data_IF_376467807595
#
_entry.id   IF_376467807595
#
_cell.length_a   1.000
_cell.length_b   1.000
_cell.length_c   1.000
_cell.angle_alpha   90.00
_cell.angle_beta   90.00
_cell.angle_gamma   90.00
#
_symmetry.space_group_name_H-M   'P 1'
#
loop_
_entity.id
_entity.type
_entity.pdbx_description
1 polymer ?
#
# COMPACT_ATOMS: atom_id res chain seq x y z
N UNK A 1 -41.77 -62.48 -54.57
CA UNK A 1 -41.19 -63.44 -53.34
C UNK A 1 -41.19 -62.58 -52.05
N UNK A 2 -42.04 -63.47 -51.06
CA UNK A 2 -41.70 -62.92 -49.87
C UNK A 2 -41.13 -64.32 -48.91
N UNK A 3 -40.40 -64.18 -47.51
CA UNK A 3 -40.14 -62.71 -47.07
C UNK A 3 -38.83 -63.30 -45.96
N UNK A 4 -37.90 -62.17 -45.28
CA UNK A 4 -38.23 -62.74 -43.74
C UNK A 4 -38.15 -61.80 -42.80
N UNK A 5 -38.43 -61.53 -41.77
CA UNK A 5 -38.97 -60.96 -40.33
C UNK A 5 -37.18 -61.23 -39.75
N UNK A 6 -36.43 -60.23 -39.07
CA UNK A 6 -35.95 -60.36 -37.64
C UNK A 6 -36.08 -58.93 -37.10
N UNK A 7 -36.39 -58.66 -35.75
CA UNK A 7 -36.54 -58.08 -34.57
C UNK A 7 -35.07 -58.21 -33.82
N UNK A 8 -34.88 -56.63 -33.89
CA UNK A 8 -33.37 -56.36 -32.54
C UNK A 8 -34.11 -55.67 -31.64
N UNK A 9 -34.55 -55.88 -30.66
CA UNK A 9 -34.49 -55.41 -29.19
C UNK A 9 -33.54 -55.43 -28.50
N UNK A 10 -33.19 -53.78 -27.99
CA UNK A 10 -31.97 -53.08 -27.63
C UNK A 10 -31.71 -53.25 -26.13
N UNK A 11 -30.84 -52.00 -25.46
CA UNK A 11 -30.41 -51.92 -24.16
C UNK A 11 -29.00 -52.82 -23.72
N UNK A 12 -28.14 -52.41 -23.64
CA UNK A 12 -27.55 -51.86 -22.36
C UNK A 12 -26.29 -50.81 -22.68
N UNK A 13 -26.28 -49.92 -21.60
CA UNK A 13 -25.57 -48.87 -22.08
C UNK A 13 -24.59 -49.03 -20.26
N UNK A 14 -22.94 -48.92 -20.62
CA UNK A 14 -22.23 -49.07 -19.34
C UNK A 14 -21.28 -48.19 -19.67
N UNK A 15 -21.26 -46.66 -18.91
CA UNK A 15 -20.63 -45.14 -19.35
C UNK A 15 -19.77 -45.70 -17.88
N UNK A 16 -18.31 -46.01 -17.99
CA UNK A 16 -17.21 -46.35 -17.12
C UNK A 16 -16.91 -44.66 -16.50
N UNK A 17 -17.59 -44.35 -15.16
CA UNK A 17 -16.99 -42.93 -14.58
C UNK A 17 -15.29 -43.16 -14.59
N UNK A 18 -14.68 -42.94 -15.14
CA UNK A 18 -12.92 -42.32 -14.57
C UNK A 18 -13.19 -40.88 -13.78
N UNK A 19 -13.15 -41.51 -12.36
CA UNK A 19 -12.44 -40.20 -11.20
C UNK A 19 -10.87 -40.09 -11.49
N UNK A 20 -10.87 -38.58 -12.33
CA UNK A 20 -9.71 -37.82 -12.52
C UNK A 20 -9.60 -36.45 -11.36
N UNK A 21 -8.46 -37.04 -10.53
CA UNK A 21 -7.71 -36.48 -9.83
C UNK A 21 -7.73 -34.87 -9.84
N UNK A 22 -8.78 -34.16 -9.32
CA UNK A 22 -8.37 -32.15 -9.84
C UNK A 22 -7.26 -31.87 -8.56
N UNK A 23 -6.25 -31.48 -10.18
CA UNK A 23 -4.63 -30.57 -9.21
C UNK A 23 -5.46 -29.01 -9.36
N UNK A 24 -5.82 -28.56 -7.83
CA UNK A 24 -6.70 -27.22 -7.96
C UNK A 24 -5.05 -26.62 -8.49
N UNK A 25 -5.69 -25.98 -9.64
CA UNK A 25 -4.75 -25.08 -10.33
C UNK A 25 -4.74 -23.57 -9.49
N UNK A 26 -3.35 -23.02 -9.02
CA UNK A 26 -3.44 -21.66 -8.03
C UNK A 26 -3.63 -21.03 -9.64
N UNK A 27 -5.42 -19.95 -9.64
CA UNK A 27 -5.17 -18.84 -10.88
C UNK A 27 -4.52 -18.19 -10.53
N UNK A 28 -4.05 -17.54 -11.10
CA UNK A 28 -3.06 -15.83 -10.45
C UNK A 28 -5.03 -14.89 -10.52
N UNK A 29 -4.34 -14.42 -9.18
CA UNK A 29 -5.31 -13.50 -8.41
C UNK A 29 -5.44 -12.03 -8.93
N UNK A 30 -6.46 -11.82 -9.70
CA UNK A 30 -7.26 -11.13 -10.58
C UNK A 30 -6.61 -9.92 -10.19
N UNK A 31 -6.59 -8.75 -10.97
CA UNK A 31 -6.35 -7.19 -10.42
C UNK A 31 -7.54 -6.72 -10.44
N UNK A 32 -7.80 -6.16 -9.22
CA UNK A 32 -8.73 -5.88 -9.10
C UNK A 32 -9.65 -4.72 -10.19
N UNK A 33 -10.67 -4.44 -10.54
CA UNK A 33 -10.70 -3.23 -11.78
C UNK A 33 -11.59 -2.17 -10.78
N UNK A 34 -11.22 -2.21 -9.87
CA UNK A 34 -12.15 -1.05 -8.46
C UNK A 34 -10.97 0.14 -8.18
N UNK A 35 -11.50 1.08 -7.43
CA UNK A 35 -10.41 2.23 -7.46
C UNK A 35 -9.86 1.78 -6.34
N UNK A 36 -8.35 1.95 -6.17
CA UNK A 36 -7.85 1.10 -4.92
C UNK A 36 -8.62 1.76 -3.44
N UNK A 37 -8.60 0.86 -3.00
CA UNK A 37 -9.01 0.84 -1.34
C UNK A 37 -7.94 0.93 -0.43
N UNK A 38 -8.40 2.12 0.51
CA UNK A 38 -7.59 2.64 1.73
C UNK A 38 -7.49 1.87 2.87
N UNK A 39 -6.61 1.42 3.38
CA UNK A 39 -6.09 0.26 4.65
C UNK A 39 -5.91 1.61 5.71
N UNK A 40 -6.50 1.02 7.08
CA UNK A 40 -5.89 1.24 8.23
C UNK A 40 -4.30 0.86 8.97
N UNK A 41 -3.51 1.99 9.38
CA UNK A 41 -2.70 1.44 9.99
C UNK A 41 -2.63 2.35 11.43
N UNK A 42 -2.16 1.29 12.37
CA UNK A 42 -2.24 1.54 13.59
C UNK A 42 -0.67 2.21 13.61
N UNK A 43 -0.51 3.26 14.15
CA UNK A 43 0.99 4.05 14.17
C UNK A 43 1.00 4.65 16.00
N UNK A 44 2.46 5.14 16.29
CA UNK A 44 2.99 5.52 17.15
C UNK A 44 3.23 4.68 18.61
N UNK A 45 3.53 5.05 19.24
CA UNK A 45 3.48 4.04 20.94
C UNK A 45 2.23 4.51 21.95
N UNK A 46 2.30 3.57 22.33
CA UNK A 46 0.88 3.93 23.72
C UNK A 46 -0.24 3.36 23.73
N UNK A 47 -1.33 4.51 23.38
CA UNK A 47 -2.29 4.44 23.12
C UNK A 47 -2.67 4.68 21.14
N UNK A 48 -1.25 5.16 20.66
CA UNK A 48 -1.37 5.12 19.14
C UNK A 48 -2.55 5.57 19.17
N UNK A 49 -2.30 5.59 17.42
CA UNK A 49 -3.65 6.68 16.19
C UNK A 49 -3.44 5.75 14.91
N UNK A 50 -4.84 5.39 14.33
CA UNK A 50 -5.26 5.09 13.18
C UNK A 50 -4.77 6.14 12.07
N UNK A 51 -4.15 5.95 10.87
CA UNK A 51 -3.31 6.62 9.93
C UNK A 51 -4.30 5.59 8.51
N UNK A 52 -4.90 6.62 7.71
CA UNK A 52 -5.29 6.01 5.68
C UNK A 52 -4.06 6.03 5.29
N UNK A 53 -3.84 4.98 4.77
CA UNK A 53 -3.03 4.80 3.63
C UNK A 53 -3.50 3.70 2.25
N UNK A 54 -2.95 3.87 1.37
CA UNK A 54 -3.27 3.05 -0.34
C UNK A 54 -1.59 1.96 -0.28
N UNK A 55 -2.30 0.80 -0.31
CA UNK A 55 -1.06 0.12 -0.27
C UNK A 55 -1.26 -1.14 -1.17
N UNK A 56 -0.12 -2.03 -1.47
CA UNK A 56 -0.38 -3.04 -2.79
C UNK A 56 -0.23 -4.29 -2.07
N UNK A 57 0.01 -4.41 -0.66
CA UNK A 57 -0.19 -5.40 0.23
C UNK A 57 -1.08 -5.17 1.07
N UNK A 58 -2.04 -6.28 1.33
CA UNK A 58 -3.05 -6.06 2.85
C UNK A 58 -1.59 -6.19 4.03
N UNK A 59 -1.89 -4.65 4.70
CA UNK A 59 -0.88 -4.44 5.63
C UNK A 59 -0.67 -5.85 6.70
N UNK A 60 -1.80 -6.20 7.17
CA UNK A 60 -2.27 -7.39 8.37
C UNK A 60 -1.02 -8.71 7.55
N UNK A 61 -1.15 -8.50 6.47
CA UNK A 61 -0.37 -9.96 5.72
C UNK A 61 0.90 -10.41 6.39
N UNK A 62 1.58 -11.31 5.59
CA UNK A 62 2.67 -11.75 5.61
C UNK A 62 3.52 -10.71 4.91
N UNK A 63 4.73 -10.25 5.59
CA UNK A 63 6.27 -8.98 5.17
C UNK A 63 7.11 -9.42 5.23
N UNK A 64 7.44 -10.51 5.11
CA UNK A 64 8.62 -11.18 5.60
C UNK A 64 9.54 -11.21 4.30
N UNK A 65 8.68 -11.23 3.15
CA UNK A 65 9.31 -11.27 1.34
C UNK A 65 9.50 -9.59 1.09
N UNK A 66 9.46 -8.27 1.91
CA UNK A 66 9.68 -7.14 1.49
C UNK A 66 10.87 -6.47 1.71
N UNK A 67 11.68 -6.46 0.93
CA UNK A 67 12.97 -6.05 0.54
C UNK A 67 12.97 -4.48 0.70
N UNK A 68 12.12 -3.82 -0.27
CA UNK A 68 12.18 -2.29 -0.33
C UNK A 68 10.80 -1.79 0.26
N UNK A 69 11.09 -0.33 0.41
CA UNK A 69 9.58 -0.15 0.80
C UNK A 69 9.86 1.39 -0.01
N UNK A 70 8.64 2.06 -0.32
CA UNK A 70 8.17 3.04 -0.89
C UNK A 70 7.30 3.90 -0.73
N UNK A 71 7.42 5.01 0.13
CA UNK A 71 6.15 5.82 0.07
C UNK A 71 5.95 6.84 -0.86
N UNK A 72 4.72 7.08 -1.19
CA UNK A 72 4.79 7.89 -2.29
C UNK A 72 3.32 9.00 -1.61
N UNK A 73 4.20 10.17 -1.86
CA UNK A 73 3.35 11.57 -0.77
C UNK A 73 2.60 12.29 -1.64
N UNK A 74 1.51 12.39 -1.55
CA UNK A 74 0.44 13.36 -2.96
C UNK A 74 0.71 14.56 -2.74
N UNK A 75 -0.05 15.30 -3.26
CA UNK A 75 0.50 16.93 -3.58
C UNK A 75 -0.99 17.35 -2.76
N UNK A 76 -1.37 18.65 -3.08
CA UNK A 76 -2.01 19.73 -2.48
C UNK A 76 -3.65 19.05 -2.47
N UNK A 77 -4.14 18.45 -3.39
CA UNK A 77 -5.28 17.59 -3.85
C UNK A 77 -5.54 16.07 -2.23
N UNK A 78 -5.02 16.29 -1.84
CA UNK A 78 -4.57 14.83 -1.02
C UNK A 78 -5.73 13.82 -1.27
N UNK A 79 -5.46 13.21 -2.79
CA UNK A 79 -6.02 12.21 -3.48
C UNK A 79 -4.65 10.80 -3.73
N UNK A 80 -4.26 10.51 -2.73
CA UNK A 80 -3.34 9.77 -2.11
C UNK A 80 -4.09 8.32 -3.12
N UNK A 81 -4.99 8.29 -3.18
CA UNK A 81 -5.56 7.07 -4.20
C UNK A 81 -4.79 7.17 -5.92
N UNK A 82 -5.00 8.29 -6.35
CA UNK A 82 -4.30 8.75 -7.59
C UNK A 82 -2.81 8.73 -7.69
N UNK A 83 -1.88 8.78 -6.59
CA UNK A 83 -0.42 8.97 -6.52
C UNK A 83 -0.49 7.03 -6.18
N UNK A 84 -0.76 6.46 -5.38
CA UNK A 84 -0.90 5.19 -5.52
C UNK A 84 -1.07 4.13 -6.65
N UNK A 85 -1.87 4.89 -7.55
CA UNK A 85 -2.27 4.15 -8.78
C UNK A 85 -1.24 4.84 -9.62
N UNK A 86 -0.97 5.83 -9.27
CA UNK A 86 0.59 5.95 -10.52
C UNK A 86 2.11 5.32 -10.01
N UNK A 87 1.70 5.39 -8.74
CA UNK A 87 3.13 4.46 -8.49
C UNK A 87 2.97 2.78 -8.67
N UNK A 88 2.18 2.37 -8.43
CA UNK A 88 1.56 1.23 -8.82
C UNK A 88 2.28 0.82 -10.40
N UNK A 89 1.33 1.65 -10.97
CA UNK A 89 1.99 1.60 -13.09
C UNK A 89 3.53 2.16 -12.84
N UNK A 90 4.21 2.48 -12.13
CA UNK A 90 5.74 3.44 -11.98
C UNK A 90 6.37 1.52 -11.85
N UNK A 91 6.15 0.77 -10.29
CA UNK A 91 6.44 -0.48 -9.91
C UNK A 91 6.18 -1.66 -11.29
N UNK A 92 5.13 -1.59 -11.77
CA UNK A 92 4.80 -2.74 -12.90
C UNK A 92 5.97 -2.25 -13.77
N UNK A 93 5.66 -1.15 -14.39
CA UNK A 93 6.74 -0.56 -15.50
C UNK A 93 8.55 -0.74 -15.20
N UNK A 94 8.70 -0.96 -13.63
CA UNK A 94 10.05 -0.86 -13.51
C UNK A 94 10.65 -2.70 -13.58
N UNK A 95 9.54 -3.53 -13.57
CA UNK A 95 10.45 -5.02 -13.78
C UNK A 95 10.93 -5.45 -12.30
N UNK A 96 10.59 -4.64 -11.72
CA UNK A 96 10.82 -5.37 -10.18
C UNK A 96 9.56 -6.24 -9.60
N UNK A 97 10.24 -7.18 -8.78
CA UNK A 97 9.14 -8.45 -8.40
C UNK A 97 8.44 -7.07 -6.99
N UNK A 98 6.63 -7.52 -6.94
CA UNK A 98 6.05 -6.70 -6.61
C UNK A 98 5.68 -7.28 -5.18
N UNK A 99 6.26 -8.21 -5.25
CA UNK A 99 6.30 -9.38 -3.93
C UNK A 99 7.56 -8.99 -3.23
N UNK A 100 8.71 -8.02 -3.50
CA UNK A 100 9.37 -7.60 -2.65
C UNK A 100 9.42 -6.06 -2.88
N UNK A 101 8.60 -5.33 -3.04
CA UNK A 101 8.27 -3.75 -2.80
C UNK A 101 6.96 -3.95 -2.04
N UNK A 102 6.85 -3.40 -1.18
CA UNK A 102 5.90 -2.42 -0.27
C UNK A 102 5.87 -0.91 -1.10
N UNK A 103 4.80 -0.44 -1.69
CA UNK A 103 4.35 0.90 -1.96
C UNK A 103 3.19 1.06 -1.10
N UNK A 104 3.52 2.21 -0.77
CA UNK A 104 2.66 2.84 0.49
C UNK A 104 2.24 4.30 0.10
N UNK A 105 0.99 4.77 -0.07
CA UNK A 105 0.79 6.09 -0.43
C UNK A 105 -0.16 6.27 0.65
N UNK A 106 0.56 7.09 1.88
CA UNK A 106 -0.35 8.07 3.08
C UNK A 106 -1.32 9.00 2.26
N UNK A 107 -1.95 9.03 2.75
CA UNK A 107 -3.22 9.91 2.66
C UNK A 107 -3.46 11.00 4.14
N UNK A 108 -2.52 12.04 4.28
CA UNK A 108 -2.95 13.33 5.22
C UNK A 108 -4.77 13.85 4.98
N UNK A 109 -5.28 14.11 6.08
CA UNK A 109 -6.91 14.30 5.93
C UNK A 109 -6.64 15.40 5.77
N UNK A 110 -6.87 16.46 4.81
CA UNK A 110 -7.21 17.91 5.46
C UNK A 110 -9.01 17.91 5.69
N UNK A 111 -9.06 19.16 6.19
CA UNK A 111 -10.40 19.99 6.79
C UNK A 111 -11.36 19.68 5.54
N UNK A 112 -11.34 19.57 4.21
CA UNK A 112 -12.20 19.34 3.33
C UNK A 112 -12.42 17.66 2.97
N UNK A 113 -11.81 16.71 3.63
CA UNK A 113 -11.74 15.30 3.12
C UNK A 113 -12.82 14.95 3.75
N UNK A 114 -14.16 15.68 4.52
CA UNK A 114 -14.90 14.64 5.40
C UNK A 114 -15.57 13.33 4.65
N UNK A 115 -15.62 13.50 3.14
CA UNK A 115 -16.42 12.49 2.58
C UNK A 115 -15.00 11.37 2.19
N UNK A 116 -14.28 11.14 2.69
CA UNK A 116 -13.22 9.97 3.09
C UNK A 116 -13.59 8.98 3.63
N UNK A 117 -13.86 9.63 4.93
CA UNK A 117 -14.69 8.55 5.71
C UNK A 117 -12.93 8.00 6.51
N UNK A 118 -12.14 8.83 7.16
CA UNK A 118 -11.64 8.77 7.88
C UNK A 118 -11.83 8.95 9.06
N UNK A 119 -12.63 7.88 9.27
CA UNK A 119 -13.13 8.59 10.67
C UNK A 119 -11.98 7.90 11.92
N UNK A 120 -12.02 9.22 13.12
CA UNK A 120 -11.09 8.85 14.45
C UNK A 120 -9.94 9.04 13.88
N UNK A 121 -9.30 9.21 12.86
CA UNK A 121 -8.43 9.62 12.49
C UNK A 121 -7.94 11.03 12.44
N UNK A 122 -6.24 11.48 12.68
CA UNK A 122 -5.92 12.84 12.88
C UNK A 122 -6.53 13.39 11.57
N UNK A 123 -6.22 14.86 11.42
CA UNK A 123 -6.68 15.12 10.32
C UNK A 123 -5.90 17.07 10.59
N UNK A 124 -5.58 17.59 9.37
CA UNK A 124 -4.73 18.68 9.51
C UNK A 124 -5.77 20.05 8.61
N UNK A 125 -5.42 21.02 8.70
CA UNK A 125 -5.67 21.82 7.73
C UNK A 125 -5.03 21.73 6.34
N UNK A 126 -5.24 22.36 5.22
CA UNK A 126 -5.11 21.72 4.31
C UNK A 126 -3.40 22.67 3.89
N UNK A 127 -3.01 23.29 4.54
CA UNK A 127 -1.72 24.17 4.69
C UNK A 127 -0.88 22.94 5.81
N UNK A 128 -1.62 22.59 6.92
CA UNK A 128 -0.44 22.38 8.08
C UNK A 128 0.00 21.42 8.07
N UNK A 129 -0.86 20.07 7.26
CA UNK A 129 -0.20 18.76 6.88
C UNK A 129 1.13 19.25 6.01
N UNK A 130 1.38 20.04 4.98
CA UNK A 130 2.63 20.23 4.45
C UNK A 130 3.65 21.05 5.15
N UNK A 131 3.48 22.00 6.15
CA UNK A 131 4.34 22.61 7.04
C UNK A 131 5.20 21.92 8.26
N UNK A 132 4.14 20.32 8.20
CA UNK A 132 4.74 19.84 9.47
C UNK A 132 3.97 20.17 11.00
N UNK A 133 2.79 20.85 10.51
CA UNK A 133 2.28 21.40 11.70
C UNK A 133 1.38 19.95 12.64
N UNK A 134 1.10 20.43 13.53
CA UNK A 134 0.00 19.60 14.52
C UNK A 134 -1.36 18.93 13.52
N UNK A 135 -2.06 17.92 13.88
CA UNK A 135 -3.24 17.79 13.55
C UNK A 135 -4.32 18.91 14.28
N UNK A 136 -5.27 19.20 13.44
CA UNK A 136 -6.24 20.48 13.80
C UNK A 136 -7.21 20.00 15.02
N UNK A 137 -7.69 17.90 14.25
CA UNK A 137 -8.65 17.50 15.15
C UNK A 137 -8.00 16.19 15.43
N UNK A 138 -8.69 15.19 15.72
CA UNK A 138 -8.62 13.79 16.36
C UNK A 138 -6.82 13.83 17.44
N UNK A 139 -6.14 12.98 17.18
CA UNK A 139 -5.16 13.07 18.52
C UNK A 139 -4.18 14.25 18.02
N UNK A 140 -3.55 14.64 19.07
CA UNK A 140 -2.77 15.62 18.45
C UNK A 140 -1.05 15.29 18.20
N UNK A 141 -1.00 14.98 16.76
CA UNK A 141 0.37 14.37 16.32
C UNK A 141 0.93 15.47 15.01
N UNK A 142 2.07 15.77 15.27
CA UNK A 142 2.21 16.37 13.83
C UNK A 142 2.42 15.40 12.84
N UNK A 143 2.40 16.26 11.47
CA UNK A 143 2.50 15.33 9.96
C UNK A 143 4.27 15.26 9.95
N UNK A 144 5.30 15.58 10.72
CA UNK A 144 6.45 14.82 10.64
C UNK A 144 6.49 13.82 11.26
N UNK A 145 5.67 13.36 12.50
CA UNK A 145 5.92 12.24 13.85
C UNK A 145 4.96 11.70 12.98
N UNK A 146 3.68 11.81 11.93
CA UNK A 146 3.72 10.49 11.36
C UNK A 146 4.45 10.11 10.29
N UNK A 147 5.06 10.94 9.52
CA UNK A 147 6.24 10.05 8.87
C UNK A 147 7.20 9.47 9.18
N UNK A 148 7.50 9.54 10.68
CA UNK A 148 8.75 9.21 11.59
C UNK A 148 7.48 7.63 12.06
N UNK A 149 6.82 7.21 12.49
CA UNK A 149 5.42 6.50 12.79
C UNK A 149 5.69 5.44 11.74
N UNK A 150 5.71 5.84 10.61
CA UNK A 150 5.32 4.93 9.12
C UNK A 150 6.34 4.59 9.11
N UNK A 151 8.05 5.21 9.27
CA UNK A 151 9.44 4.87 8.62
C UNK A 151 8.98 3.80 9.56
N UNK A 152 8.98 4.26 11.10
CA UNK A 152 9.06 3.19 12.23
C UNK A 152 8.37 1.82 12.26
N UNK A 153 7.50 2.04 11.46
CA UNK A 153 6.44 0.64 10.90
C UNK A 153 6.74 -0.41 10.05
N UNK A 154 7.90 0.38 8.85
CA UNK A 154 8.17 -0.25 8.08
C UNK A 154 9.51 -1.07 7.91
N UNK A 155 10.53 -0.32 9.49
CA UNK A 155 11.54 -1.29 9.59
C UNK A 155 11.57 -1.60 10.61
N UNK A 156 10.61 -2.20 11.37
CA UNK A 156 10.41 -2.83 12.38
C UNK A 156 11.17 -4.35 12.21
N UNK A 157 11.76 -4.94 12.08
CA UNK A 157 12.89 -6.64 11.86
C UNK A 157 12.25 -7.34 12.22
N UNK A 158 10.83 -7.52 13.19
CA UNK A 158 9.98 -8.05 13.44
C UNK A 158 9.50 -8.63 12.85
N UNK A 159 8.87 -7.44 11.98
CA UNK A 159 7.68 -7.70 11.15
C UNK A 159 7.80 -7.44 9.45
N UNK A 160 9.31 -6.63 9.09
CA UNK A 160 10.01 -6.68 8.11
C UNK A 160 11.09 -7.18 8.02
N UNK A 161 11.60 -8.39 8.22
CA UNK A 161 12.66 -8.71 8.15
C UNK A 161 13.87 -8.38 7.21
N UNK A 162 13.41 -8.66 6.13
CA UNK A 162 14.67 -8.03 4.82
C UNK A 162 14.25 -7.00 4.13
N UNK A 163 13.61 -6.03 4.76
CA UNK A 163 13.34 -4.73 4.27
C UNK A 163 15.13 -3.81 4.73
N UNK A 164 16.20 -3.58 3.64
CA UNK A 164 17.02 -2.87 3.59
C UNK A 164 16.82 -1.86 2.63
N UNK A 165 15.76 -1.28 2.10
CA UNK A 165 15.55 0.34 1.46
C UNK A 165 14.26 0.60 1.75
N UNK A 166 14.13 1.93 2.22
CA UNK A 166 12.62 2.86 2.11
C UNK A 166 13.19 4.15 1.82
N UNK A 167 12.59 4.20 0.84
CA UNK A 167 12.41 5.56 0.02
C UNK A 167 11.37 6.49 0.05
N UNK A 168 11.56 7.75 0.47
CA UNK A 168 10.18 8.46 1.16
C UNK A 168 9.97 9.48 -0.64
N UNK A 169 9.07 9.29 -1.24
CA UNK A 169 9.08 9.96 -2.43
C UNK A 169 7.87 10.98 -1.91
N UNK A 170 7.97 12.72 -2.68
CA UNK A 170 6.55 13.54 -2.38
C UNK A 170 6.87 14.33 -4.23
N UNK A 171 5.81 14.81 -4.58
CA UNK A 171 5.57 15.94 -5.51
C UNK A 171 4.75 16.85 -5.33
N UNK A 172 5.27 17.92 -5.80
CA UNK A 172 4.86 19.59 -5.12
C UNK A 172 4.39 19.29 -3.53
N UNK A 173 3.32 19.64 -3.24
CA UNK A 173 2.62 19.86 -1.80
C UNK A 173 3.33 18.90 -0.85
N UNK A 174 3.77 17.35 -1.45
CA UNK A 174 3.97 16.44 -1.00
C UNK A 174 5.50 16.12 -0.81
N UNK A 175 6.18 17.14 -1.91
CA UNK A 175 7.49 16.87 -2.11
C UNK A 175 8.40 18.18 -1.37
N UNK A 176 7.32 19.09 -0.46
CA UNK A 176 7.23 20.07 0.20
C UNK A 176 7.80 19.58 1.41
N UNK A 177 6.79 18.77 1.86
CA UNK A 177 6.63 18.31 3.25
C UNK A 177 7.54 17.01 3.35
N UNK A 178 8.23 16.35 1.99
CA UNK A 178 9.48 15.62 2.36
C UNK A 178 10.69 16.06 2.40
N UNK A 179 10.86 17.19 2.09
CA UNK A 179 11.87 18.11 2.03
C UNK A 179 11.97 18.22 3.54
N UNK A 180 11.23 18.78 3.81
CA UNK A 180 11.25 19.43 5.42
C UNK A 180 11.55 17.73 6.48
N UNK A 181 10.88 16.96 5.79
CA UNK A 181 11.05 15.73 6.89
C UNK A 181 12.64 14.78 6.40
N UNK A 182 13.02 15.68 5.43
CA UNK A 182 14.46 14.60 5.21
C UNK A 182 15.92 15.47 6.32
N UNK A 183 15.23 17.11 6.27
CA UNK A 183 16.00 18.03 7.30
C UNK A 183 15.45 17.93 8.55
N UNK A 184 14.23 17.63 9.13
CA UNK A 184 14.03 17.94 10.64
C UNK A 184 13.59 16.36 10.93
N UNK A 185 13.81 14.73 10.71
CA UNK A 185 13.43 14.00 11.36
C UNK A 185 14.67 13.37 12.24
N UNK A 186 14.28 12.80 13.17
CA UNK A 186 15.32 12.17 13.88
C UNK A 186 15.53 11.15 13.88
N UNK A 187 14.67 9.98 12.71
CA UNK A 187 14.72 8.72 12.65
C UNK A 187 16.18 8.29 11.79
N UNK A 188 16.41 9.01 10.57
CA UNK A 188 17.74 8.78 9.65
C UNK A 188 19.06 7.67 9.95
N UNK A 189 19.70 8.54 11.64
CA UNK A 189 20.53 8.12 11.54
C UNK A 189 20.55 6.58 12.24
N UNK A 190 18.94 6.59 12.90
CA UNK A 190 19.11 5.11 13.79
C UNK A 190 18.10 3.96 13.05
N UNK A 191 17.86 5.08 11.68
CA UNK A 191 17.94 3.94 10.33
C UNK A 191 18.63 2.90 9.90
N UNK A 192 19.28 4.01 9.62
CA UNK A 192 20.80 3.56 8.60
C UNK A 192 21.63 2.74 9.44
N UNK A 193 21.76 3.44 10.61
CA UNK A 193 22.71 2.49 11.61
C UNK A 193 21.89 1.04 11.88
N UNK A 194 20.68 0.58 11.39
CA UNK A 194 19.95 -0.93 11.38
C UNK A 194 20.12 -1.11 9.67
N UNK A 195 21.37 -0.49 9.14
CA UNK A 195 21.25 -1.39 7.65
C UNK A 195 20.42 -0.65 6.68
N UNK A 196 19.55 -0.28 7.02
CA UNK A 196 18.59 0.48 6.27
C UNK A 196 18.55 1.72 5.34
N UNK A 197 19.08 1.36 4.12
CA UNK A 197 18.75 2.71 3.69
C UNK A 197 17.71 3.51 3.47
N UNK A 198 17.86 5.04 3.93
CA UNK A 198 16.50 5.57 3.79
C UNK A 198 16.99 7.00 2.64
N UNK A 199 16.05 6.83 1.43
CA UNK A 199 16.19 8.05 0.54
C UNK A 199 15.22 8.55 1.21
N UNK A 200 15.35 10.21 0.09
CA UNK A 200 14.21 11.31 -0.22
C UNK A 200 14.50 11.38 -1.46
N UNK A 201 13.39 11.72 -2.42
CA UNK A 201 12.81 11.88 -3.26
C UNK A 201 11.99 13.29 -3.65
N UNK A 202 12.37 14.30 -3.73
CA UNK A 202 12.07 15.68 -3.92
C UNK A 202 11.80 16.33 -5.20
N UNK A 203 10.21 15.85 -6.03
CA UNK A 203 10.00 16.46 -7.03
C UNK A 203 8.95 17.74 -7.17
N UNK A 204 9.42 18.88 -8.05
CA UNK A 204 8.79 20.09 -8.37
C UNK A 204 8.51 20.61 -6.74
N UNK A 205 8.65 20.93 -5.47
CA UNK A 205 7.91 21.42 -4.51
C UNK A 205 7.78 23.05 -5.20
N UNK A 206 6.83 23.69 -4.61
CA UNK A 206 6.91 25.08 -4.52
C UNK A 206 7.49 25.96 -3.56
N UNK A 207 8.00 25.24 -2.53
CA UNK A 207 9.03 26.07 -1.74
C UNK A 207 9.97 25.16 -1.07
N UNK A 208 10.80 25.32 -1.13
CA UNK A 208 11.80 24.99 -0.06
C UNK A 208 11.95 25.24 1.25
N UNK A 209 12.51 24.85 2.47
CA UNK A 209 13.05 25.26 3.86
C UNK A 209 14.57 26.39 3.93
#
# INVERSE_FOLDING_TARGET
>A
MRPVRLTALGLILTAVLAAGCATQSDAPQAAATGKPQWQRVHLGQGSGYDFPVYANHPLGGDMRGIREVVFIQHGLRRNGDGYYATGAELLKASGQNPDEVLLIAPNFPGTPDAAKHFDNMPGWTVQGWISGEDAASGVKVSSLQVLDDLVAYVTDKLRFPAVTKVTVAGHSAGAQIVHRYAVLNNVDEAVRARGIDLRYVVANPSSYL
#
